data_IF_859721521188
#
_entry.id   IF_859721521188
#
_cell.length_a   1.000
_cell.length_b   1.000
_cell.length_c   1.000
_cell.angle_alpha   90.00
_cell.angle_beta   90.00
_cell.angle_gamma   90.00
#
_symmetry.space_group_name_H-M   'P 1'
#
loop_
_entity.id
_entity.type
_entity.pdbx_description
1 polymer ?
#
# COMPACT_ATOMS: atom_id res chain seq x y z
N UNK A 1 -22.55 -22.78 -4.43
CA UNK A 1 -21.19 -22.55 -4.12
C UNK A 1 -21.77 -20.91 -3.49
N UNK A 2 -21.78 -20.67 -2.32
CA UNK A 2 -22.31 -19.46 -1.52
C UNK A 2 -21.31 -19.01 -1.45
N UNK A 3 -22.28 -17.78 -2.21
CA UNK A 3 -20.90 -16.58 -2.60
C UNK A 3 -20.97 -15.62 -1.40
N UNK A 4 -19.38 -15.59 -1.17
CA UNK A 4 -19.07 -15.23 -0.14
C UNK A 4 -19.59 -13.52 0.47
N UNK A 5 -20.01 -13.47 1.01
CA UNK A 5 -20.39 -11.83 1.54
C UNK A 5 -19.33 -11.19 1.64
N UNK A 6 -19.49 -9.70 1.12
CA UNK A 6 -18.23 -8.69 1.05
C UNK A 6 -18.05 -8.33 2.48
N UNK A 7 -18.42 -8.24 3.40
CA UNK A 7 -17.51 -8.01 4.92
C UNK A 7 -17.14 -9.49 5.35
N UNK A 8 -17.64 -10.36 4.77
CA UNK A 8 -17.00 -11.64 5.87
C UNK A 8 -15.27 -11.84 4.78
N UNK A 9 -15.24 -11.32 3.89
CA UNK A 9 -13.88 -10.90 3.07
C UNK A 9 -12.57 -10.08 3.78
N UNK A 10 -13.58 -8.74 4.09
CA UNK A 10 -12.60 -7.96 4.61
C UNK A 10 -12.28 -8.41 6.14
N UNK A 11 -13.24 -8.98 6.91
CA UNK A 11 -12.76 -9.47 7.67
C UNK A 11 -11.47 -10.17 8.30
N UNK A 12 -11.82 -11.32 7.45
CA UNK A 12 -10.90 -12.56 7.17
C UNK A 12 -9.20 -11.87 6.32
N UNK A 13 -9.39 -10.75 5.49
CA UNK A 13 -7.80 -10.14 5.12
C UNK A 13 -7.48 -9.05 5.88
N UNK A 14 -7.93 -8.64 6.76
CA UNK A 14 -7.38 -7.60 8.00
C UNK A 14 -6.69 -7.80 8.99
N UNK A 15 -6.78 -9.15 9.46
CA UNK A 15 -5.32 -9.11 10.50
C UNK A 15 -4.06 -9.59 9.18
N UNK A 16 -3.96 -10.46 8.24
CA UNK A 16 -2.88 -10.20 7.25
C UNK A 16 -2.41 -8.88 6.88
N UNK A 17 -3.23 -8.12 6.36
CA UNK A 17 -3.17 -6.34 6.27
C UNK A 17 -2.27 -6.06 7.47
N UNK A 18 -2.96 -5.85 8.24
CA UNK A 18 -2.41 -5.18 9.56
C UNK A 18 -0.51 -6.15 9.87
N UNK A 19 -0.35 -7.44 9.69
CA UNK A 19 0.93 -7.98 9.92
C UNK A 19 1.48 -7.72 8.73
N UNK A 20 1.36 -6.93 7.47
CA UNK A 20 2.12 -6.53 6.06
C UNK A 20 2.74 -5.19 6.61
N UNK A 21 1.60 -4.23 7.18
CA UNK A 21 1.25 -2.75 7.58
C UNK A 21 2.81 -2.93 8.16
N UNK A 22 2.25 -3.08 9.56
CA UNK A 22 3.88 -3.64 10.20
C UNK A 22 5.17 -4.11 9.78
N UNK A 23 5.18 -5.25 9.06
CA UNK A 23 6.29 -6.32 8.18
C UNK A 23 6.84 -4.88 7.33
N UNK A 24 6.45 -4.17 6.80
CA UNK A 24 6.96 -3.12 5.51
C UNK A 24 7.33 -1.98 6.10
N UNK A 25 6.41 -1.42 7.87
CA UNK A 25 6.71 -0.67 8.33
C UNK A 25 8.63 -0.71 9.00
N UNK A 26 8.76 -1.99 9.60
CA UNK A 26 9.82 -2.18 10.03
C UNK A 26 11.10 -2.45 9.41
N UNK A 27 10.80 -2.80 7.61
CA UNK A 27 11.82 -2.95 6.50
C UNK A 27 12.12 -1.47 6.35
N UNK A 28 11.19 -0.46 6.01
CA UNK A 28 11.08 0.79 5.68
C UNK A 28 12.07 1.76 6.68
N UNK A 29 11.61 1.21 8.28
CA UNK A 29 12.65 1.89 9.01
C UNK A 29 14.35 1.22 8.93
N UNK A 30 14.27 0.39 8.76
CA UNK A 30 15.60 -0.49 8.70
C UNK A 30 16.71 0.14 7.37
N UNK A 31 15.73 0.71 6.00
CA UNK A 31 16.49 1.05 5.57
C UNK A 31 16.83 2.62 5.45
N UNK A 32 15.66 3.07 5.88
CA UNK A 32 15.76 4.72 6.27
C UNK A 32 16.16 5.09 7.93
N UNK A 33 16.97 4.48 8.23
CA UNK A 33 17.50 4.71 9.74
C UNK A 33 17.42 6.47 9.54
N UNK A 34 16.60 7.21 10.86
CA UNK A 34 16.19 8.43 11.80
C UNK A 34 15.43 9.12 10.64
N UNK A 35 14.98 7.99 9.32
CA UNK A 35 13.43 9.12 8.88
C UNK A 35 12.06 8.72 9.47
N UNK A 36 11.38 9.64 9.54
CA UNK A 36 9.92 9.20 10.19
C UNK A 36 9.39 8.05 8.75
N UNK A 37 8.89 7.31 9.36
CA UNK A 37 8.10 6.41 8.31
C UNK A 37 6.35 6.71 9.06
N UNK A 38 5.60 6.66 7.95
CA UNK A 38 4.21 5.82 8.42
C UNK A 38 3.76 5.17 7.71
N UNK A 39 3.10 4.17 8.06
CA UNK A 39 2.49 3.35 6.64
C UNK A 39 1.23 3.26 7.59
N UNK A 40 -0.17 3.71 6.95
CA UNK A 40 -1.57 3.83 7.41
C UNK A 40 -2.22 2.75 6.21
N UNK A 41 -3.34 2.01 6.80
CA UNK A 41 -4.23 1.23 6.14
C UNK A 41 -5.66 1.85 6.62
N UNK A 42 -6.40 2.38 5.40
CA UNK A 42 -7.09 2.97 5.76
C UNK A 42 -8.02 1.51 5.04
N UNK A 43 -9.17 1.73 6.24
CA UNK A 43 -10.49 0.32 5.46
C UNK A 43 -11.35 1.07 3.93
N UNK A 44 -10.63 0.89 3.07
CA UNK A 44 -11.50 1.55 2.10
C UNK A 44 -13.58 1.60 2.37
N UNK A 45 -13.86 2.69 1.47
CA UNK A 45 -15.46 2.65 1.95
C UNK A 45 -16.05 1.50 1.81
N UNK A 46 -17.31 1.49 2.11
CA UNK A 46 -18.46 0.22 2.07
C UNK A 46 -18.47 -0.18 -0.09
N UNK A 47 -18.58 -1.16 0.29
CA UNK A 47 -17.94 -1.43 -1.49
C UNK A 47 -19.12 -0.57 -2.51
N UNK A 48 -18.66 -0.18 -3.33
CA UNK A 48 -19.38 0.52 -4.51
C UNK A 48 -19.55 -1.11 -5.39
N UNK A 49 -20.93 -1.23 -5.79
CA UNK A 49 -20.95 -2.06 -6.57
C UNK A 49 -19.95 -2.67 -7.91
N UNK A 50 -19.49 -1.69 -8.17
CA UNK A 50 -18.11 -1.98 -9.69
C UNK A 50 -16.76 -1.83 -9.36
N UNK A 51 -16.73 -1.61 -7.82
CA UNK A 51 -15.06 -1.55 -7.24
C UNK A 51 -15.22 -2.83 -6.34
N UNK A 52 -14.54 -3.87 -6.76
CA UNK A 52 -14.02 -5.07 -5.69
C UNK A 52 -13.05 -4.09 -4.77
N UNK A 53 -13.32 -4.43 -3.20
CA UNK A 53 -12.99 -3.95 -1.96
C UNK A 53 -11.11 -4.08 -2.44
N UNK A 54 -10.15 -2.95 -2.65
CA UNK A 54 -8.65 -2.50 -2.37
C UNK A 54 -8.29 -1.91 -1.27
N UNK A 55 -7.81 -2.64 -0.97
CA UNK A 55 -7.12 -1.68 0.66
C UNK A 55 -6.33 -0.36 -0.10
N UNK A 56 -6.84 0.77 0.68
CA UNK A 56 -5.98 2.02 0.94
C UNK A 56 -4.74 2.04 1.45
N UNK A 57 -3.87 2.10 0.93
CA UNK A 57 -2.56 2.61 1.96
C UNK A 57 -1.99 3.46 1.30
N UNK A 58 -1.82 4.38 2.56
CA UNK A 58 -0.82 5.51 2.17
C UNK A 58 0.99 5.50 3.44
N UNK A 59 1.94 5.76 2.41
CA UNK A 59 3.17 5.16 2.89
C UNK A 59 3.61 6.92 3.14
N UNK A 60 4.00 7.27 4.49
CA UNK A 60 5.06 8.82 4.66
C UNK A 60 6.01 7.87 4.86
N UNK A 61 7.25 8.75 4.06
CA UNK A 61 8.59 9.02 4.15
C UNK A 61 9.41 10.52 4.90
N UNK A 62 9.48 10.98 5.62
CA UNK A 62 9.96 12.21 5.64
C UNK A 62 9.42 13.33 4.98
N UNK A 63 7.38 12.97 5.04
CA UNK A 63 7.07 13.93 4.16
C UNK A 63 6.77 13.83 2.88
N UNK A 64 7.67 12.97 2.09
CA UNK A 64 7.29 11.64 1.15
C UNK A 64 6.10 10.94 1.03
N UNK A 65 5.00 11.71 0.45
CA UNK A 65 3.87 10.62 0.51
C UNK A 65 3.91 9.65 -0.87
N UNK A 66 3.15 8.61 -0.62
CA UNK A 66 3.20 7.09 -1.44
C UNK A 66 1.69 6.99 -1.47
N UNK A 67 0.90 6.84 -2.15
CA UNK A 67 -0.67 6.11 -2.08
C UNK A 67 -0.30 4.75 -2.85
N UNK A 68 -1.35 3.83 -1.93
CA UNK A 68 -1.64 2.44 -3.16
C UNK A 68 -2.67 2.34 -3.07
N UNK A 69 -2.98 1.38 -3.90
CA UNK A 69 -4.45 0.54 -3.74
C UNK A 69 -3.90 -1.31 -3.91
N UNK A 70 -4.34 -2.09 -2.95
CA UNK A 70 -4.11 -3.64 -2.48
C UNK A 70 -5.17 -4.46 -3.35
N UNK A 71 -4.53 -5.01 -4.69
CA UNK A 71 -5.92 -5.63 -5.20
C UNK A 71 -6.22 -7.02 -4.46
N UNK A 72 -8.24 -6.90 -4.38
CA UNK A 72 -8.59 -8.17 -3.88
C UNK A 72 -7.95 -9.10 -3.65
N UNK A 73 -6.85 -10.46 -4.36
CA UNK A 73 -6.48 -11.57 -3.97
C UNK A 73 -5.52 -10.97 -2.71
N UNK A 74 -5.22 -10.03 -2.97
CA UNK A 74 -3.45 -9.70 -2.08
C UNK A 74 -2.69 -10.29 -2.91
N UNK A 75 -2.54 -10.26 -4.09
CA UNK A 75 -1.46 -10.38 -5.21
C UNK A 75 -0.42 -9.19 -5.19
N UNK A 76 -0.80 -7.75 -5.58
CA UNK A 76 -0.17 -6.52 -5.11
C UNK A 76 -0.74 -5.64 -5.06
N UNK A 77 -0.25 -4.58 -4.93
CA UNK A 77 0.21 -3.41 -4.61
C UNK A 77 -0.35 -2.59 -6.06
N UNK A 78 -0.95 -1.42 -5.77
CA UNK A 78 -1.12 -0.94 -7.49
C UNK A 78 -0.50 0.67 -6.53
N UNK A 79 0.49 1.12 -7.39
CA UNK A 79 0.87 2.51 -6.59
C UNK A 79 0.47 3.25 -7.75
N UNK A 80 -0.18 4.91 -7.45
CA UNK A 80 -0.53 5.83 -7.99
C UNK A 80 0.91 6.28 -8.64
N UNK A 81 1.24 6.75 -10.50
CA UNK A 81 1.93 6.90 -10.89
C UNK A 81 1.58 8.19 -10.85
N UNK A 82 2.55 9.46 -11.93
CA UNK A 82 2.92 10.68 -11.94
C UNK A 82 1.78 11.33 -12.80
N UNK A 83 0.88 10.35 -13.44
CA UNK A 83 -0.52 10.73 -13.53
C UNK A 83 -1.35 10.89 -13.18
N UNK A 84 -1.57 10.63 -11.54
CA UNK A 84 -2.61 10.51 -10.71
C UNK A 84 -3.59 9.02 -10.70
N UNK A 85 -3.27 8.37 -11.69
CA UNK A 85 -3.68 6.93 -11.73
C UNK A 85 -3.04 5.89 -11.27
N UNK A 86 -3.54 4.81 -10.84
CA UNK A 86 -3.19 3.57 -10.15
C UNK A 86 -3.16 3.01 -10.85
N UNK A 87 -1.93 2.67 -11.51
CA UNK A 87 -1.52 1.49 -12.86
C UNK A 87 0.07 0.65 -12.51
N UNK A 88 0.64 1.58 -11.41
CA UNK A 88 1.96 0.58 -11.04
C UNK A 88 1.83 -0.35 -10.25
N UNK A 89 2.18 -2.03 -10.89
CA UNK A 89 1.80 -2.98 -10.17
C UNK A 89 2.97 -3.62 -9.59
N UNK A 90 3.08 -3.44 -8.18
CA UNK A 90 3.98 -3.99 -7.48
C UNK A 90 3.26 -5.10 -6.83
N UNK A 91 4.22 -6.72 -6.58
CA UNK A 91 4.19 -7.92 -5.87
C UNK A 91 4.32 -6.73 -4.25
N UNK A 92 3.41 -7.87 -3.76
CA UNK A 92 3.37 -7.14 -1.77
C UNK A 92 4.85 -7.61 -1.00
N UNK A 93 5.72 -8.29 -1.48
CA UNK A 93 6.86 -8.73 -0.71
C UNK A 93 7.76 -7.72 -1.25
N UNK A 94 7.47 -6.58 -2.70
CA UNK A 94 8.76 -5.59 -3.04
C UNK A 94 8.13 -4.26 -3.04
N UNK A 95 6.90 -4.72 -2.44
CA UNK A 95 7.00 -2.80 -1.57
C UNK A 95 7.90 -1.95 -0.99
N UNK A 96 7.99 -2.26 -0.35
CA UNK A 96 9.85 -1.60 0.61
C UNK A 96 10.70 -1.27 -0.44
N UNK A 97 11.35 -1.92 -1.16
CA UNK A 97 11.93 -1.78 -2.32
C UNK A 97 11.45 -1.30 -3.24
N UNK A 98 10.05 -1.03 -3.81
CA UNK A 98 9.60 -0.48 -4.44
C UNK A 98 9.54 1.53 -4.10
N UNK A 99 9.26 1.76 -2.93
CA UNK A 99 9.38 2.68 -2.00
C UNK A 99 10.56 3.35 -1.93
N UNK A 100 11.56 3.14 -2.00
CA UNK A 100 12.72 3.56 -1.48
C UNK A 100 13.52 3.97 -2.96
N UNK A 101 13.41 3.06 -4.28
CA UNK A 101 13.61 3.47 -5.59
C UNK A 101 13.24 4.47 -5.88
N UNK A 102 11.48 4.90 -5.56
CA UNK A 102 10.39 5.80 -5.62
C UNK A 102 11.22 7.66 -5.05
N UNK A 103 11.85 7.24 -3.60
CA UNK A 103 12.19 8.09 -2.97
C UNK A 103 13.76 8.67 -3.19
N UNK A 104 14.75 7.79 -3.68
CA UNK A 104 15.44 8.03 -4.70
C UNK A 104 15.52 9.49 -5.37
N UNK A 105 14.54 8.84 -6.18
CA UNK A 105 14.33 9.23 -7.61
C UNK A 105 13.44 11.04 -7.07
N UNK A 106 12.72 11.10 -6.28
CA UNK A 106 12.25 12.04 -5.79
C UNK A 106 12.56 13.59 -5.04
N UNK A 107 14.00 12.65 -4.21
CA UNK A 107 15.07 13.48 -3.67
C UNK A 107 16.51 13.95 -4.87
N UNK A 108 16.16 13.16 -6.17
CA UNK A 108 17.39 13.57 -6.95
C UNK A 108 16.39 14.68 -7.79
N UNK A 109 15.33 14.87 -8.05
CA UNK A 109 14.80 15.88 -8.31
C UNK A 109 14.79 17.36 -7.98
N UNK A 110 15.27 17.01 -7.22
CA UNK A 110 15.19 19.02 -6.17
C UNK A 110 16.86 19.04 -6.07
N UNK A 111 17.31 18.15 -6.55
CA UNK A 111 19.23 17.98 -6.58
C UNK A 111 19.60 19.67 -7.83
#
# INVERSE_FOLDING_TARGET
MARKTAPDTWAQQRPRMLDLCQAWNADLQTRFPARNVVVELHPESPPAPITPWNWFLAFAIDGAEFEALVVHDLSAAVFEADTGVFEDHVKLEDVPACLARRLEQTGSAIA
#
